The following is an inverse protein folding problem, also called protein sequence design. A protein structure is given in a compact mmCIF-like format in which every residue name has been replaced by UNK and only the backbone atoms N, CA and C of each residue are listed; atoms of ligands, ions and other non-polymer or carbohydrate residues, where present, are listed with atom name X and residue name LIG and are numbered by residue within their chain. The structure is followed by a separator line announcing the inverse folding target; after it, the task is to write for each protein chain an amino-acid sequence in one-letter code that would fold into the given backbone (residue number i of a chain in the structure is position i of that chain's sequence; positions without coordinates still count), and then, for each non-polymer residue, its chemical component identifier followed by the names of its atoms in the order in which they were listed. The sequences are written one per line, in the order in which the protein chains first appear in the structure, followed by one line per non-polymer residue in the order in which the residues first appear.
data_IF_996428034645
#
_entry.id   IF_996428034645
#
_cell.length_a   1.000
_cell.length_b   1.000
_cell.length_c   1.000
_cell.angle_alpha   90.00
_cell.angle_beta   90.00
_cell.angle_gamma   90.00
#
_symmetry.space_group_name_H-M   'P 1'
#
loop_
_entity.id
_entity.type
_entity.pdbx_description
1 polymer ?
#
# COMPACT_ATOMS: atom_id res chain seq x y z
N UNK A 1 -24.83 -1.05 -8.35
CA UNK A 1 -24.35 -0.76 -9.69
C UNK A 1 -23.60 -1.55 -10.18
N UNK A 2 -24.04 -1.46 -11.67
CA UNK A 2 -23.57 -1.99 -12.74
C UNK A 2 -22.67 -1.74 -13.77
N UNK A 3 -21.63 -2.38 -13.53
CA UNK A 3 -20.93 -1.70 -15.03
C UNK A 3 -20.60 -2.57 -16.49
N UNK A 4 -21.31 -2.45 -16.94
CA UNK A 4 -21.69 -2.77 -18.29
C UNK A 4 -20.36 -2.64 -19.47
N UNK A 5 -20.40 -3.83 -20.30
CA UNK A 5 -19.05 -3.23 -21.34
C UNK A 5 -18.05 -2.61 -21.49
N UNK A 6 -16.78 -3.17 -21.36
CA UNK A 6 -16.22 -4.39 -22.51
C UNK A 6 -15.32 -3.52 -23.50
N UNK A 7 -14.08 -3.47 -23.72
CA UNK A 7 -13.05 -3.64 -24.55
C UNK A 7 -12.18 -4.01 -24.38
N UNK A 8 -11.22 -5.01 -24.72
CA UNK A 8 -10.35 -6.09 -24.62
C UNK A 8 -8.89 -5.51 -25.85
N UNK A 9 -7.37 -5.09 -24.74
CA UNK A 9 -6.44 -4.81 -25.48
C UNK A 9 -4.96 -4.98 -25.12
N UNK A 10 -4.49 -5.69 -24.79
CA UNK A 10 -2.83 -5.05 -24.36
C UNK A 10 -2.43 -6.32 -23.18
N UNK A 11 -1.49 -7.44 -23.49
CA UNK A 11 -1.06 -7.59 -21.95
C UNK A 11 0.54 -7.84 -22.49
N UNK A 12 1.44 -7.44 -21.39
CA UNK A 12 2.75 -7.82 -21.24
C UNK A 12 3.24 -8.29 -20.46
N UNK A 13 3.82 -9.32 -19.78
CA UNK A 13 3.85 -9.84 -17.78
C UNK A 13 5.56 -9.89 -17.98
N UNK A 14 5.73 -9.14 -16.59
CA UNK A 14 7.07 -9.51 -16.09
C UNK A 14 6.52 -10.00 -14.39
N UNK A 15 6.07 -11.05 -13.93
CA UNK A 15 5.25 -11.61 -13.06
C UNK A 15 4.06 -11.53 -12.79
N UNK A 16 3.00 -10.70 -13.52
CA UNK A 16 1.92 -10.89 -14.67
C UNK A 16 0.71 -10.88 -13.86
N UNK A 17 0.28 -10.83 -12.48
CA UNK A 17 -0.58 -10.49 -12.07
C UNK A 17 -0.51 -9.02 -11.76
N UNK A 18 -1.91 -8.11 -12.27
CA UNK A 18 -2.52 -6.79 -11.49
C UNK A 18 -2.46 -7.14 -10.06
N UNK A 19 -2.30 -6.69 -8.96
CA UNK A 19 -2.42 -6.68 -7.86
C UNK A 19 -4.28 -6.27 -7.61
N UNK A 20 -4.43 -7.29 -6.89
CA UNK A 20 -5.86 -6.80 -6.36
C UNK A 20 -5.95 -5.69 -5.06
N UNK A 21 -6.81 -4.67 -5.29
CA UNK A 21 -7.36 -4.30 -4.06
C UNK A 21 -8.10 -5.51 -3.12
N UNK A 22 -7.68 -5.08 -2.16
CA UNK A 22 -7.98 -6.43 -0.75
C UNK A 22 -8.90 -5.76 0.21
N UNK A 23 -10.23 -5.50 0.07
CA UNK A 23 -10.87 -5.01 1.49
C UNK A 23 -10.82 -6.17 2.57
N UNK A 24 -11.20 -5.37 3.74
CA UNK A 24 -11.02 -5.85 4.64
C UNK A 24 -12.24 -6.70 5.46
N UNK A 25 -13.58 -6.94 4.27
CA UNK A 25 -14.42 -7.89 4.28
C UNK A 25 -13.96 -8.78 3.36
N UNK A 26 -12.68 -9.63 2.96
CA UNK A 26 -12.15 -10.30 2.29
C UNK A 26 -12.55 -9.99 0.81
N UNK A 27 -13.21 -9.03 -0.03
CA UNK A 27 -13.48 -8.93 -1.32
C UNK A 27 -12.06 -8.47 -2.07
N UNK A 28 -11.99 -9.07 -3.01
CA UNK A 28 -10.91 -8.54 -4.06
C UNK A 28 -11.61 -8.57 -5.35
N UNK A 29 -10.77 -6.78 -5.49
CA UNK A 29 -10.93 -6.75 -7.08
C UNK A 29 -10.30 -6.32 -8.02
N UNK A 30 -9.81 -6.49 -9.05
CA UNK A 30 -8.49 -6.40 -10.11
C UNK A 30 -9.00 -5.27 -11.10
N UNK A 31 -8.32 -4.07 -10.31
CA UNK A 31 -8.29 -3.13 -11.51
C UNK A 31 -8.43 -3.30 -12.34
N UNK A 32 -8.99 -2.41 -13.76
CA UNK A 32 -8.79 -2.87 -14.92
C UNK A 32 -8.56 -1.11 -15.26
N UNK A 33 -7.15 -0.77 -15.09
CA UNK A 33 -6.98 0.48 -15.25
C UNK A 33 -6.16 0.56 -16.42
N UNK A 34 -5.66 1.51 -17.29
CA UNK A 34 -4.62 2.46 -17.98
C UNK A 34 -3.60 2.43 -17.86
N UNK A 35 -3.12 2.43 -16.38
CA UNK A 35 -1.46 2.01 -16.43
C UNK A 35 -1.46 0.97 -14.80
N UNK A 36 -0.50 0.17 -15.00
CA UNK A 36 0.23 -1.06 -14.10
C UNK A 36 1.71 -0.76 -13.73
N UNK A 37 2.11 -0.31 -12.80
CA UNK A 37 3.94 -0.24 -12.31
C UNK A 37 3.73 -0.75 -11.11
N UNK A 38 4.64 -1.48 -10.59
CA UNK A 38 5.20 -2.20 -9.01
C UNK A 38 6.09 -1.04 -8.55
N UNK A 39 6.34 -0.27 -9.22
CA UNK A 39 7.03 1.27 -8.76
C UNK A 39 6.15 1.79 -7.78
N UNK A 40 6.11 2.14 -6.56
CA UNK A 40 5.56 2.74 -5.56
C UNK A 40 5.31 4.35 -6.11
N UNK A 41 6.34 5.17 -6.15
CA UNK A 41 6.29 6.26 -6.53
C UNK A 41 5.55 6.67 -7.94
N UNK A 42 5.86 5.89 -8.58
CA UNK A 42 4.98 5.84 -10.57
C UNK A 42 3.55 5.76 -10.10
N UNK A 43 3.16 4.93 -8.98
CA UNK A 43 1.91 4.98 -9.10
C UNK A 43 1.55 6.09 -8.29
N UNK A 44 2.16 6.83 -7.37
CA UNK A 44 1.46 7.89 -6.70
C UNK A 44 1.03 8.95 -7.75
N UNK A 45 2.81 9.23 -8.25
CA UNK A 45 2.59 10.17 -9.74
C UNK A 45 1.52 9.92 -10.42
N UNK A 46 1.09 8.64 -11.27
CA UNK A 46 -0.28 8.39 -11.94
C UNK A 46 -1.43 9.26 -10.77
N UNK A 47 -1.74 8.75 -9.80
CA UNK A 47 -2.94 9.70 -9.10
C UNK A 47 -3.18 10.86 -8.95
N UNK A 48 -1.78 11.29 -8.92
CA UNK A 48 -1.52 12.46 -8.33
C UNK A 48 -1.49 13.48 -9.97
N UNK A 49 -1.59 12.93 -11.11
CA UNK A 49 -1.99 13.18 -12.25
C UNK A 49 -2.69 13.11 -12.66
N UNK A 50 -4.15 12.49 -12.23
CA UNK A 50 -5.59 12.12 -12.12
C UNK A 50 -5.47 11.08 -13.05
N UNK A 51 -4.65 9.80 -13.13
CA UNK A 51 -4.49 8.71 -14.19
C UNK A 51 -5.54 7.61 -13.28
N UNK A 52 -5.94 7.60 -12.00
CA UNK A 52 -7.07 7.02 -11.59
C UNK A 52 -6.85 6.91 -9.99
N UNK A 53 -7.29 5.81 -9.38
CA UNK A 53 -7.47 5.70 -7.99
C UNK A 53 -6.68 4.48 -7.77
N UNK A 54 -5.58 4.77 -6.71
CA UNK A 54 -4.89 3.67 -6.00
C UNK A 54 -4.95 3.48 -4.37
N UNK A 55 -4.19 1.86 -4.15
CA UNK A 55 -4.39 1.68 -3.15
C UNK A 55 -2.75 1.41 -2.26
N UNK A 56 -2.48 2.40 -1.54
CA UNK A 56 -1.21 2.51 -0.76
C UNK A 56 -0.99 2.08 0.90
N UNK A 57 -0.23 2.06 1.43
CA UNK A 57 -0.30 2.35 3.05
C UNK A 57 0.13 3.43 2.83
N UNK A 58 -1.20 4.31 4.17
CA UNK A 58 -1.32 5.35 4.68
C UNK A 58 0.14 6.60 4.41
N UNK A 59 0.68 6.10 5.20
CA UNK A 59 2.36 6.59 5.78
C UNK A 59 2.83 6.96 4.45
N UNK A 60 3.01 6.13 3.07
CA UNK A 60 3.81 6.59 2.63
C UNK A 60 2.98 7.66 1.33
N UNK A 61 1.60 8.44 1.51
CA UNK A 61 0.87 9.27 0.73
C UNK A 61 0.17 10.19 1.94
N UNK A 62 0.70 10.15 3.43
CA UNK A 62 -0.15 10.95 4.27
C UNK A 62 0.37 12.52 4.31
N UNK A 63 1.47 13.14 3.70
CA UNK A 63 1.90 14.13 3.01
C UNK A 63 0.64 14.89 1.95
N UNK A 64 0.46 13.95 1.10
CA UNK A 64 -0.18 14.01 -0.26
C UNK A 64 -1.68 14.64 -0.10
N UNK A 65 -2.36 13.67 1.26
CA UNK A 65 -3.53 13.40 1.33
C UNK A 65 -3.76 14.87 2.64
N UNK A 66 -2.89 14.81 3.47
CA UNK A 66 -2.56 16.20 4.20
C UNK A 66 -3.05 17.48 3.34
N UNK A 67 -2.21 18.02 2.37
CA UNK A 67 -2.08 18.78 1.52
C UNK A 67 -3.00 18.87 0.42
N UNK A 68 -4.36 17.90 1.10
CA UNK A 68 -5.65 17.61 -0.38
C UNK A 68 -5.09 17.59 -1.47
N UNK A 69 -3.72 17.10 -1.54
CA UNK A 69 -3.68 16.80 -3.15
C UNK A 69 -4.45 15.18 -3.48
N UNK A 70 -4.55 14.73 -2.80
CA UNK A 70 -5.34 13.28 -2.94
C UNK A 70 -6.41 13.16 -1.76
N UNK A 71 -7.10 12.37 -1.87
CA UNK A 71 -8.90 12.21 -2.07
C UNK A 71 -9.16 10.75 -1.30
N UNK A 72 -9.71 10.57 -0.13
CA UNK A 72 -10.11 9.32 0.10
C UNK A 72 -11.61 9.26 -0.51
N UNK A 73 -11.41 8.06 -1.59
CA UNK A 73 -12.65 7.95 -2.22
C UNK A 73 -13.36 6.61 -1.53
N UNK A 74 -13.26 5.69 -1.44
CA UNK A 74 -14.01 4.92 -0.58
C UNK A 74 -14.11 5.04 1.06
N UNK A 75 -14.71 5.56 1.77
CA UNK A 75 -14.02 5.65 3.51
C UNK A 75 -15.27 4.46 3.52
N UNK A 76 -16.32 4.26 3.71
CA UNK A 76 -17.01 3.06 4.31
C UNK A 76 -16.71 2.07 4.02
N UNK A 77 -15.66 1.56 2.96
CA UNK A 77 -14.70 0.46 2.99
C UNK A 77 -13.69 0.34 3.50
N UNK A 78 -13.36 -0.24 4.65
CA UNK A 78 -12.34 -0.51 5.12
C UNK A 78 -10.81 -1.56 3.99
N UNK A 79 -9.98 -1.12 4.01
CA UNK A 79 -8.80 -1.97 3.04
C UNK A 79 -8.43 -3.05 4.26
N UNK A 80 -7.99 -4.34 3.57
CA UNK A 80 -7.52 -4.71 4.13
C UNK A 80 -5.95 -4.15 4.63
N UNK A 81 -5.63 -4.42 6.28
CA UNK A 81 -4.65 -3.62 7.09
C UNK A 81 -3.71 -4.87 7.18
N UNK A 82 -2.40 -4.27 6.71
CA UNK A 82 -1.16 -5.50 6.73
C UNK A 82 -0.22 -4.99 8.27
N UNK A 83 0.37 -5.43 8.53
CA UNK A 83 1.20 -5.67 9.63
C UNK A 83 2.69 -5.17 9.28
N UNK A 84 3.28 -4.44 9.50
CA UNK A 84 4.80 -4.23 9.15
C UNK A 84 5.80 -4.69 9.95
N UNK A 85 6.43 -5.86 10.08
CA UNK A 85 7.42 -6.33 10.46
C UNK A 85 8.91 -6.13 9.98
N UNK A 86 9.60 -5.58 11.27
CA UNK A 86 11.27 -5.79 11.19
C UNK A 86 12.03 -6.98 11.42
N UNK A 87 12.30 -7.11 9.90
CA UNK A 87 13.18 -8.38 10.49
C UNK A 87 14.96 -8.06 9.97
N UNK A 88 15.57 -9.08 10.73
CA UNK A 88 16.80 -9.23 11.09
C UNK A 88 17.90 -10.08 11.15
N UNK A 89 18.42 -10.39 10.92
CA UNK A 89 19.30 -11.40 11.14
C UNK A 89 20.45 -11.92 12.20
N UNK A 90 20.14 -11.04 13.15
CA UNK A 90 21.25 -11.32 14.49
C UNK A 90 20.98 -12.49 15.34
N UNK A 91 20.00 -13.48 14.58
CA UNK A 91 19.75 -14.57 15.73
C UNK A 91 18.41 -14.13 16.67
N UNK A 92 19.10 -14.91 17.77
CA UNK A 92 17.77 -14.68 19.15
C UNK A 92 18.35 -13.77 19.86
N UNK A 93 19.58 -12.60 19.63
CA UNK A 93 19.85 -11.94 20.71
C UNK A 93 20.24 -10.84 19.64
N UNK A 94 19.25 -9.73 20.11
CA UNK A 94 19.10 -8.55 18.92
C UNK A 94 20.77 -7.72 20.14
N UNK A 95 21.37 -7.28 18.91
CA UNK A 95 22.74 -6.63 19.37
C UNK A 95 22.34 -4.88 19.77
N UNK A 96 22.41 -4.46 21.14
CA UNK A 96 22.16 -3.07 21.67
C UNK A 96 21.64 -1.52 20.19
N UNK A 97 23.02 -1.61 19.25
CA UNK A 97 22.84 -0.55 18.06
C UNK A 97 20.98 -0.96 17.48
N UNK A 98 21.09 -2.61 17.07
CA UNK A 98 19.69 -2.74 16.17
C UNK A 98 18.58 -2.56 17.21
N UNK A 99 18.69 -2.72 18.51
CA UNK A 99 17.90 -2.31 19.64
C UNK A 99 17.20 -1.42 19.55
N UNK A 100 18.00 -0.44 19.63
CA UNK A 100 18.03 1.16 19.20
C UNK A 100 17.43 1.99 17.90
N UNK A 101 18.01 1.24 17.21
CA UNK A 101 17.52 1.70 15.62
C UNK A 101 16.31 1.53 15.60
N UNK A 102 15.76 0.01 16.06
CA UNK A 102 13.90 -0.50 15.74
C UNK A 102 13.18 0.66 16.93
N UNK A 103 13.58 0.52 18.35
CA UNK A 103 13.16 1.54 19.19
C UNK A 103 12.99 3.19 18.27
N UNK A 104 13.23 3.52 17.37
CA UNK A 104 13.76 4.94 17.09
C UNK A 104 12.33 4.93 15.50
N UNK A 105 12.67 3.84 14.96
CA UNK A 105 11.67 3.58 14.11
C UNK A 105 10.58 3.38 14.62
N UNK A 106 9.99 2.97 15.90
CA UNK A 106 9.00 2.48 15.88
C UNK A 106 8.60 4.05 16.44
N UNK A 107 9.29 5.32 17.11
CA UNK A 107 9.04 5.93 17.17
C UNK A 107 8.91 6.82 16.11
N UNK A 108 9.80 7.33 15.12
CA UNK A 108 9.72 7.97 13.75
C UNK A 108 8.42 7.28 12.78
N UNK A 109 7.58 6.27 12.97
CA UNK A 109 6.89 6.14 12.07
C UNK A 109 5.30 6.11 13.02
N UNK A 110 5.34 6.23 14.16
CA UNK A 110 4.54 6.18 15.31
C UNK A 110 3.24 5.27 15.63
N UNK A 111 4.31 4.11 14.92
CA UNK A 111 3.79 2.62 15.21
C UNK A 111 3.61 2.61 16.53
N UNK A 112 2.34 1.59 17.47
CA UNK A 112 2.26 0.80 18.46
C UNK A 112 3.25 -0.40 18.13
N UNK A 113 4.00 -1.05 19.02
CA UNK A 113 4.81 -1.96 19.08
C UNK A 113 3.91 -3.33 19.77
N UNK A 114 3.78 -4.21 18.80
CA UNK A 114 2.87 -5.43 19.27
C UNK A 114 4.14 -6.27 19.43
N UNK A 115 4.11 -7.16 20.60
CA UNK A 115 5.47 -7.85 21.20
C UNK A 115 5.05 -9.41 21.52
N UNK A 116 3.60 -9.47 20.56
CA UNK A 116 2.78 -11.13 20.42
C UNK A 116 3.81 -12.05 20.08
N UNK A 117 5.11 -11.83 19.98
CA UNK A 117 6.06 -12.97 18.81
C UNK A 117 6.90 -13.61 19.91
#
# INVERSE_FOLDING_TARGET
MRITSMTTFGWERLGGRPQAFTFADGTRVIPNGPFDSDDAQSLIEAVMKGVGITQFMRIAIEDELTAGRLNVVLPDRPMFTTLVYVLHAFGRQLPLRARLFIDFLVETLGVSRDLSL
#
